data_IF_486906128760
#
_entry.id   IF_486906128760
#
_cell.length_a   1.000
_cell.length_b   1.000
_cell.length_c   1.000
_cell.angle_alpha   90.00
_cell.angle_beta   90.00
_cell.angle_gamma   90.00
#
_symmetry.space_group_name_H-M   'P 1'
#
loop_
_entity.id
_entity.type
_entity.pdbx_description
1 polymer ?
#
# COMPACT_ATOMS: atom_id res chain seq x y z
N UNK A 1 19.67 0.70 -7.35
CA UNK A 1 19.78 -0.08 -5.74
C UNK A 1 18.60 -1.02 -5.46
N UNK A 2 19.30 -2.19 -4.89
CA UNK A 2 18.22 -2.95 -4.82
C UNK A 2 17.36 -2.42 -3.94
N UNK A 3 15.70 -1.59 -3.87
CA UNK A 3 14.73 -1.71 -3.55
C UNK A 3 14.02 -2.80 -3.20
N UNK A 4 13.06 -3.07 -1.66
CA UNK A 4 12.17 -3.71 -1.49
C UNK A 4 11.62 -3.59 -1.33
N UNK A 5 9.94 -2.69 -0.59
CA UNK A 5 8.88 -2.57 -0.33
C UNK A 5 8.66 -3.88 0.63
N UNK A 6 7.92 -3.70 1.73
CA UNK A 6 7.33 -4.79 2.39
C UNK A 6 5.93 -3.98 3.84
N UNK A 7 5.39 -4.62 3.85
CA UNK A 7 3.72 -4.34 4.31
C UNK A 7 3.49 -4.70 5.21
N UNK A 8 2.87 -4.10 6.47
CA UNK A 8 2.31 -4.10 7.74
C UNK A 8 0.69 -3.97 7.61
N UNK A 9 -0.24 -4.50 7.75
CA UNK A 9 -1.49 -4.00 8.14
C UNK A 9 -1.55 -3.32 9.32
N UNK A 10 -1.70 -2.54 9.60
CA UNK A 10 -1.76 -1.68 11.06
C UNK A 10 -3.13 -3.02 11.77
N UNK A 11 -2.32 -3.28 13.26
CA UNK A 11 -3.29 -4.18 13.78
C UNK A 11 -3.92 -5.46 13.72
N UNK A 12 -2.98 -6.27 12.29
CA UNK A 12 -3.19 -7.57 12.42
C UNK A 12 -1.74 -8.21 12.27
N UNK A 13 -0.91 -7.74 13.30
CA UNK A 13 0.33 -8.35 13.51
C UNK A 13 0.41 -9.45 14.29
N UNK A 14 -1.14 -9.95 14.84
CA UNK A 14 -1.03 -11.41 15.15
C UNK A 14 -1.27 -12.93 14.41
N UNK A 15 -1.19 -12.10 13.23
CA UNK A 15 -1.41 -13.04 11.90
C UNK A 15 0.47 -13.83 11.75
N UNK A 16 0.98 -12.50 11.92
CA UNK A 16 2.70 -12.99 11.44
C UNK A 16 2.61 -12.69 10.01
N UNK A 17 3.23 -13.99 9.52
CA UNK A 17 3.24 -13.38 8.05
C UNK A 17 1.65 -13.57 7.24
N UNK A 18 0.57 -13.92 8.24
CA UNK A 18 -0.76 -14.33 7.47
C UNK A 18 -1.66 -13.46 7.69
N UNK A 19 -2.54 -12.57 6.74
CA UNK A 19 -3.46 -11.68 6.67
C UNK A 19 -4.59 -12.34 7.64
N UNK A 20 -4.80 -11.58 8.72
CA UNK A 20 -5.98 -11.89 9.37
C UNK A 20 -6.99 -11.05 9.14
N UNK A 21 -8.13 -10.76 9.59
CA UNK A 21 -9.86 -10.47 9.23
C UNK A 21 -9.65 -9.12 10.28
N UNK A 22 -9.13 -9.39 11.16
CA UNK A 22 -9.74 -8.78 12.85
C UNK A 22 -8.72 -7.64 13.32
N UNK A 23 -9.10 -6.73 13.60
CA UNK A 23 -7.83 -5.73 14.30
C UNK A 23 -7.96 -5.84 15.71
N UNK A 24 -7.10 -5.27 15.81
CA UNK A 24 -6.18 -5.52 17.76
C UNK A 24 -5.22 -4.46 18.04
N UNK A 25 -5.49 -3.84 19.31
CA UNK A 25 -4.38 -3.30 20.07
C UNK A 25 -3.47 -4.61 20.67
N UNK A 26 -2.36 -4.63 19.74
CA UNK A 26 -1.75 -5.59 19.69
C UNK A 26 -0.64 -5.36 20.91
N UNK A 27 0.72 -6.02 21.62
CA UNK A 27 1.59 -5.78 22.22
C UNK A 27 2.74 -5.52 21.72
N UNK A 28 3.98 -4.57 22.25
CA UNK A 28 4.58 -3.74 21.15
C UNK A 28 5.58 -5.32 21.12
N UNK A 29 5.67 -6.48 21.59
CA UNK A 29 6.75 -7.71 21.64
C UNK A 29 5.82 -8.56 20.32
N UNK A 30 4.64 -7.88 20.49
CA UNK A 30 3.60 -8.88 19.23
C UNK A 30 4.24 -7.87 17.70
N UNK A 31 3.70 -6.89 17.84
CA UNK A 31 4.45 -6.07 16.74
C UNK A 31 5.69 -6.44 16.54
N UNK A 32 6.64 -5.80 17.33
CA UNK A 32 8.08 -6.40 16.86
C UNK A 32 8.03 -7.33 16.11
N UNK A 33 7.66 -8.81 16.87
CA UNK A 33 8.33 -9.75 16.22
C UNK A 33 7.73 -9.95 14.36
N UNK A 34 6.36 -10.02 14.65
CA UNK A 34 5.76 -9.81 13.48
C UNK A 34 6.39 -8.91 12.36
N UNK A 35 6.96 -7.78 12.57
CA UNK A 35 7.76 -6.46 12.12
C UNK A 35 8.78 -7.67 11.17
N UNK A 36 9.52 -7.84 12.16
CA UNK A 36 11.21 -8.73 11.74
C UNK A 36 10.67 -9.99 11.11
N UNK A 37 10.01 -10.86 11.30
CA UNK A 37 9.61 -11.71 10.40
C UNK A 37 9.07 -11.09 8.83
N UNK A 38 8.30 -10.07 9.10
CA UNK A 38 8.22 -9.88 7.58
C UNK A 38 8.99 -9.14 6.70
N UNK A 39 10.09 -8.49 7.84
CA UNK A 39 11.49 -7.74 7.30
C UNK A 39 12.28 -9.28 6.30
N UNK A 40 12.49 -9.78 7.47
CA UNK A 40 13.31 -11.58 7.11
C UNK A 40 13.12 -11.93 5.89
N UNK A 41 11.49 -12.02 5.95
CA UNK A 41 10.55 -12.71 4.49
C UNK A 41 10.87 -12.10 3.12
N UNK A 42 10.85 -10.45 3.30
CA UNK A 42 10.83 -10.18 2.02
C UNK A 42 13.00 -10.02 1.73
N UNK A 43 13.30 -9.80 2.71
CA UNK A 43 14.97 -9.66 2.36
C UNK A 43 15.45 -10.92 1.82
N UNK A 44 14.57 -12.06 2.38
CA UNK A 44 14.91 -13.68 1.39
C UNK A 44 14.43 -14.05 0.65
N UNK A 45 13.20 -13.42 0.27
CA UNK A 45 12.60 -13.71 -1.43
C UNK A 45 13.06 -13.41 -2.69
N UNK A 46 14.18 -14.53 -3.18
CA UNK A 46 14.80 -14.10 -4.22
C UNK A 46 14.11 -14.22 -5.77
N UNK A 47 12.87 -14.91 -5.10
CA UNK A 47 11.68 -15.16 -6.79
C UNK A 47 10.54 -14.09 -6.82
N UNK A 48 10.80 -12.65 -5.76
CA UNK A 48 9.97 -12.41 -5.13
C UNK A 48 9.61 -11.21 -5.81
N UNK A 49 8.68 -10.34 -6.22
CA UNK A 49 8.49 -8.90 -7.13
C UNK A 49 9.63 -8.19 -7.32
N UNK A 50 9.10 -7.98 -8.78
CA UNK A 50 10.42 -6.53 -8.87
C UNK A 50 10.36 -5.49 -8.71
N UNK A 51 11.04 -4.28 -7.88
CA UNK A 51 10.75 -3.17 -7.69
C UNK A 51 12.37 -2.18 -8.30
N UNK A 52 11.49 -1.24 -8.74
CA UNK A 52 12.37 -0.19 -9.45
C UNK A 52 12.06 1.21 -9.13
N UNK A 53 12.79 1.76 -8.70
CA UNK A 53 12.60 3.57 -8.26
C UNK A 53 13.07 4.04 -9.40
N UNK A 54 11.93 4.99 -9.52
CA UNK A 54 11.70 5.97 -10.80
C UNK A 54 12.18 6.87 -10.14
N UNK A 55 11.98 7.84 -9.09
CA UNK A 55 12.12 8.95 -8.69
C UNK A 55 12.60 8.79 -7.08
N UNK A 56 13.05 9.79 -5.83
CA UNK A 56 12.89 9.49 -5.12
C UNK A 56 12.12 8.96 -4.07
N UNK A 57 10.74 9.36 -4.54
CA UNK A 57 9.74 9.59 -3.60
C UNK A 57 8.63 8.55 -4.88
N UNK A 58 9.28 7.63 -5.65
CA UNK A 58 8.26 7.05 -6.63
C UNK A 58 9.46 5.82 -7.12
N UNK A 59 8.30 4.41 -6.48
CA UNK A 59 8.41 3.19 -6.57
C UNK A 59 7.71 2.23 -7.52
N UNK A 60 8.27 1.34 -8.21
CA UNK A 60 7.36 0.69 -9.01
C UNK A 60 7.62 -0.66 -8.81
N UNK A 61 6.62 -1.67 -8.02
CA UNK A 61 6.62 -2.72 -8.11
C UNK A 61 5.58 -4.02 -9.03
N UNK A 62 6.27 -4.78 -9.83
CA UNK A 62 6.39 -5.85 -11.16
C UNK A 62 6.36 -7.29 -10.11
N UNK A 63 5.40 -7.88 -11.05
CA UNK A 63 5.31 -9.56 -11.08
C UNK A 63 7.06 -9.95 -11.04
N UNK A 64 7.47 -10.70 -10.71
CA UNK A 64 8.68 -12.06 -10.63
C UNK A 64 8.93 -11.93 -12.47
N UNK A 65 10.12 -12.30 -12.88
CA UNK A 65 9.94 -11.88 -14.28
C UNK A 65 9.29 -13.04 -15.31
N UNK A 66 9.00 -14.27 -14.60
CA UNK A 66 8.46 -15.66 -15.15
C UNK A 66 7.23 -15.57 -14.77
N UNK A 67 6.35 -14.76 -14.02
CA UNK A 67 4.88 -15.28 -13.36
C UNK A 67 4.16 -14.80 -14.64
N UNK A 68 3.23 -15.80 -14.30
CA UNK A 68 1.76 -15.72 -15.48
C UNK A 68 0.87 -14.24 -14.88
N UNK A 69 0.95 -14.21 -13.74
CA UNK A 69 0.31 -13.12 -13.34
C UNK A 69 1.26 -11.48 -14.14
N UNK A 70 0.03 -10.73 -14.28
CA UNK A 70 0.06 -9.12 -14.97
C UNK A 70 -0.45 -8.50 -13.78
N UNK A 71 0.87 -7.53 -12.95
CA UNK A 71 0.07 -6.20 -12.09
C UNK A 71 1.13 -5.25 -12.43
N UNK A 72 1.01 -4.04 -11.98
CA UNK A 72 1.59 -3.16 -11.27
C UNK A 72 1.26 -2.18 -10.46
N UNK A 73 1.99 -2.27 -9.30
CA UNK A 73 1.57 -1.44 -8.23
C UNK A 73 2.46 -0.40 -8.17
N UNK A 74 2.32 1.12 -8.02
CA UNK A 74 3.14 1.90 -7.88
C UNK A 74 2.90 3.03 -6.34
N UNK A 75 4.16 3.20 -5.80
CA UNK A 75 3.99 3.61 -4.51
C UNK A 75 4.87 4.94 -4.61
N UNK A 76 4.12 6.02 -4.34
CA UNK A 76 4.01 7.47 -4.11
C UNK A 76 4.05 7.98 -2.67
N UNK A 77 5.46 7.84 -2.45
CA UNK A 77 6.15 8.12 -0.84
C UNK A 77 5.28 9.35 -0.25
N UNK A 78 5.73 10.18 -0.76
CA UNK A 78 5.58 11.29 -0.35
C UNK A 78 4.25 11.93 -0.43
N UNK A 79 3.03 11.52 -0.75
CA UNK A 79 1.81 10.81 -0.77
C UNK A 79 0.89 10.39 -0.05
N UNK A 80 1.87 8.96 0.54
CA UNK A 80 1.00 8.28 1.05
C UNK A 80 0.23 7.42 0.99
N UNK A 81 0.30 7.30 -0.51
CA UNK A 81 -0.59 6.27 -1.61
C UNK A 81 0.45 5.50 -2.64
N UNK A 82 -0.31 4.16 -2.66
CA UNK A 82 -0.01 3.16 -3.22
C UNK A 82 -0.87 3.21 -4.30
N UNK A 83 -0.69 2.64 -5.70
CA UNK A 83 -2.00 2.34 -6.53
C UNK A 83 -1.42 1.32 -7.13
N UNK A 84 -2.75 0.18 -7.20
CA UNK A 84 -2.32 -0.95 -7.89
C UNK A 84 -3.44 -1.43 -9.03
N UNK A 85 -3.05 -1.95 -10.28
CA UNK A 85 -3.56 -2.20 -11.28
C UNK A 85 -3.53 -4.07 -11.59
N UNK A 86 -4.49 -4.27 -12.14
CA UNK A 86 -4.63 -5.84 -12.27
C UNK A 86 -4.53 -6.80 -11.16
N UNK A 87 -4.03 -6.53 -9.54
CA UNK A 87 -3.61 -6.86 -8.86
C UNK A 87 -4.71 -7.79 -8.39
N UNK A 88 -5.59 -7.58 -7.96
CA UNK A 88 -6.53 -8.12 -8.03
C UNK A 88 -7.85 -8.91 -8.78
N UNK A 89 -7.72 -9.65 -9.55
CA UNK A 89 -8.55 -10.38 -9.87
C UNK A 89 -10.01 -10.07 -10.17
N UNK A 90 -10.41 -9.53 -9.35
CA UNK A 90 -11.98 -9.81 -8.90
C UNK A 90 -12.10 -8.22 -8.86
N UNK A 91 -11.37 -7.22 -9.02
CA UNK A 91 -11.78 -5.40 -9.60
C UNK A 91 -10.80 -5.24 -10.81
N UNK A 92 -11.74 -4.90 -11.87
CA UNK A 92 -11.50 -4.12 -13.23
C UNK A 92 -10.96 -2.79 -12.20
N UNK A 93 -9.59 -2.11 -12.99
CA UNK A 93 -9.61 -0.96 -12.39
C UNK A 93 -8.48 -1.13 -11.42
N UNK A 94 -8.22 0.29 -11.07
CA UNK A 94 -7.12 0.63 -9.98
C UNK A 94 -7.56 0.45 -8.45
N UNK A 95 -6.90 -0.09 -7.69
CA UNK A 95 -6.93 -0.01 -6.13
C UNK A 95 -5.88 1.02 -5.93
N UNK A 96 -6.42 2.31 -4.55
CA UNK A 96 -5.85 2.92 -4.26
C UNK A 96 -5.79 2.75 -2.48
N UNK A 97 -4.38 2.40 -2.33
CA UNK A 97 -4.25 1.73 -0.79
C UNK A 97 -3.70 3.48 0.03
N UNK A 98 -3.90 3.80 1.22
CA UNK A 98 -3.87 4.77 2.11
C UNK A 98 -2.67 4.26 2.84
N UNK A 99 -1.71 4.87 2.61
CA UNK A 99 -0.36 3.90 3.51
C UNK A 99 0.56 5.28 4.20
N UNK A 100 1.04 4.74 5.02
CA UNK A 100 2.77 5.59 5.68
C UNK A 100 3.61 4.86 5.44
N UNK A 101 4.81 5.55 4.64
CA UNK A 101 6.00 5.12 4.84
C UNK A 101 6.97 4.95 5.51
N UNK A 102 7.69 4.07 5.72
CA UNK A 102 9.18 4.32 7.10
C UNK A 102 10.47 3.29 5.73
N UNK A 103 11.19 4.32 5.92
CA UNK A 103 12.67 4.28 5.39
C UNK A 103 13.40 3.21 6.68
N UNK A 104 13.99 1.92 6.51
CA UNK A 104 14.39 0.97 7.45
C UNK A 104 15.72 1.31 7.45
N UNK A 105 16.07 1.39 6.20
CA UNK A 105 17.60 1.10 6.05
C UNK A 105 18.03 1.47 4.42
N UNK A 106 18.97 1.73 3.61
CA UNK A 106 18.81 2.29 2.36
C UNK A 106 18.54 0.97 1.83
N UNK A 107 17.67 0.83 0.20
CA UNK A 107 16.94 -0.14 -0.29
C UNK A 107 15.78 -0.89 0.17
N UNK A 108 15.32 -0.48 1.92
CA UNK A 108 14.50 -0.98 2.12
C UNK A 108 13.30 0.00 2.69
N UNK A 109 11.95 0.13 2.37
CA UNK A 109 11.22 0.28 2.33
C UNK A 109 9.99 0.09 3.21
N UNK A 110 9.25 0.42 4.33
CA UNK A 110 8.28 -0.18 4.97
C UNK A 110 7.04 0.26 4.57
N UNK A 111 6.43 -0.09 4.07
CA UNK A 111 4.51 0.58 4.11
C UNK A 111 3.79 0.11 5.32
N UNK A 112 3.34 1.15 5.74
CA UNK A 112 1.85 0.94 7.19
C UNK A 112 0.31 0.86 6.24
N UNK A 113 -0.23 0.37 5.97
CA UNK A 113 -1.30 0.00 5.77
C UNK A 113 -2.40 0.75 6.80
N UNK A 114 -3.16 1.68 6.38
CA UNK A 114 -3.77 2.50 7.24
C UNK A 114 -5.12 2.53 6.98
N UNK A 115 -5.83 1.46 6.42
CA UNK A 115 -6.96 0.85 6.42
C UNK A 115 -8.01 1.47 5.55
N UNK A 116 -7.67 2.21 4.80
CA UNK A 116 -8.66 3.28 4.18
C UNK A 116 -8.09 3.05 2.25
N UNK A 117 -8.81 2.11 1.74
CA UNK A 117 -8.82 1.78 0.30
C UNK A 117 -9.87 2.51 -0.42
N UNK A 118 -9.41 2.19 -1.87
CA UNK A 118 -10.65 3.40 -2.63
C UNK A 118 -10.50 2.39 -3.97
N UNK A 119 -11.60 1.98 -4.04
CA UNK A 119 -12.21 1.29 -5.67
C UNK A 119 -12.40 2.21 -6.75
N UNK A 120 -11.14 2.17 -8.03
CA UNK A 120 -11.76 2.93 -8.66
C UNK A 120 -12.21 2.33 -9.90
N UNK A 121 -13.12 2.52 -10.80
CA UNK A 121 -13.67 1.76 -11.89
C UNK A 121 -12.95 2.46 -13.10
N UNK A 122 -12.91 1.61 -14.17
CA UNK A 122 -12.69 2.18 -15.86
C UNK A 122 -13.31 3.38 -16.23
N UNK A 123 -14.61 3.39 -15.66
CA UNK A 123 -15.67 4.79 -15.98
C UNK A 123 -15.27 6.02 -15.26
N UNK A 124 -14.26 5.38 -14.41
CA UNK A 124 -13.51 7.05 -13.47
C UNK A 124 -14.76 7.15 -12.01
N UNK A 125 -15.40 6.32 -12.38
CA UNK A 125 -16.59 6.05 -10.94
C UNK A 125 -15.21 5.70 -9.48
N UNK A 126 -15.88 5.72 -8.39
CA UNK A 126 -15.08 5.21 -7.33
C UNK A 126 -15.73 5.10 -6.23
N UNK A 127 -15.41 3.72 -4.87
CA UNK A 127 -15.88 4.00 -3.80
C UNK A 127 -14.58 4.08 -3.02
N UNK A 128 -15.23 4.61 -1.91
CA UNK A 128 -14.22 4.58 -0.60
C UNK A 128 -14.64 3.41 0.41
N UNK A 129 -13.74 2.05 0.74
CA UNK A 129 -14.00 1.11 1.28
C UNK A 129 -13.39 0.81 2.13
N UNK A 130 -13.47 -0.04 3.36
CA UNK A 130 -12.74 -0.16 5.02
C UNK A 130 -12.95 1.19 5.42
N UNK A 131 -13.48 1.91 5.82
CA UNK A 131 -13.97 3.09 6.48
C UNK A 131 -14.32 2.66 7.86
N UNK A 132 -14.95 1.28 7.77
CA UNK A 132 -15.27 0.55 9.01
C UNK A 132 -14.05 0.28 10.21
N UNK A 133 -12.85 -0.49 9.35
CA UNK A 133 -11.45 -1.22 9.96
C UNK A 133 -10.84 -0.02 10.24
N UNK A 134 -11.01 0.88 9.13
CA UNK A 134 -9.93 2.59 9.76
C UNK A 134 -10.72 3.21 10.90
N UNK A 135 -12.04 3.03 11.18
CA UNK A 135 -12.63 3.51 12.62
C UNK A 135 -12.53 2.57 13.51
N UNK A 136 -12.19 1.41 13.80
CA UNK A 136 -12.15 0.21 14.49
C UNK A 136 -10.55 0.49 14.93
N UNK A 137 -9.81 0.74 13.73
CA UNK A 137 -8.36 0.86 14.29
C UNK A 137 -8.38 2.40 15.07
N UNK A 138 -8.71 3.29 15.47
CA UNK A 138 -8.87 4.16 15.74
C UNK A 138 -9.37 3.86 16.78
N UNK A 139 -10.59 3.50 17.36
CA UNK A 139 -11.33 3.08 18.36
C UNK A 139 -10.38 2.69 19.41
N UNK A 140 -9.86 1.85 19.21
CA UNK A 140 -8.85 0.65 19.50
C UNK A 140 -7.77 1.24 20.24
N UNK A 141 -7.43 2.24 19.54
CA UNK A 141 -6.33 3.21 19.58
C UNK A 141 -4.68 2.25 19.13
N UNK A 142 -5.39 1.57 17.60
CA UNK A 142 -4.04 1.02 16.88
C UNK A 142 -3.84 1.76 16.06
N UNK A 143 -3.93 3.36 15.44
CA UNK A 143 -3.49 4.20 14.89
C UNK A 143 -3.29 4.90 15.81
N UNK A 144 -2.28 5.76 16.06
CA UNK A 144 -1.55 6.79 16.02
C UNK A 144 -2.52 7.89 15.49
N UNK A 145 -2.64 9.33 16.46
CA UNK A 145 -2.94 11.01 16.07
C UNK A 145 -2.54 11.23 14.79
N UNK A 146 -0.99 10.98 14.58
CA UNK A 146 -0.30 11.10 13.42
C UNK A 146 -0.71 10.13 12.45
N UNK A 147 -0.94 8.87 12.32
CA UNK A 147 -1.44 8.82 11.72
C UNK A 147 -2.78 8.44 10.92
N UNK A 148 -4.20 8.90 12.06
CA UNK A 148 -5.31 9.39 11.59
C UNK A 148 -5.30 10.98 10.85
N UNK A 149 -4.08 11.59 10.90
CA UNK A 149 -3.90 13.02 10.03
C UNK A 149 -3.64 12.72 9.18
N UNK A 150 -2.25 12.12 8.91
CA UNK A 150 -1.72 11.36 7.35
C UNK A 150 -3.33 10.61 6.51
N UNK A 151 -3.73 9.84 7.28
CA UNK A 151 -4.45 9.28 6.26
C UNK A 151 -5.38 9.97 5.75
N UNK A 152 -6.37 10.95 6.75
CA UNK A 152 -7.30 12.25 6.20
C UNK A 152 -7.11 12.66 5.30
N UNK A 153 -5.55 13.49 5.48
CA UNK A 153 -4.81 14.02 4.53
C UNK A 153 -4.49 13.66 2.95
N UNK A 154 -4.08 12.29 3.19
CA UNK A 154 -3.88 11.53 1.41
C UNK A 154 -5.55 11.49 0.92
N UNK A 155 -6.36 11.01 1.86
CA UNK A 155 -7.73 10.65 1.57
C UNK A 155 -8.09 12.26 0.83
N UNK A 156 -8.07 13.18 1.13
CA UNK A 156 -8.56 14.34 0.98
C UNK A 156 -7.77 14.44 -0.48
N UNK A 157 -6.54 14.69 -0.62
CA UNK A 157 -5.80 14.76 -1.74
C UNK A 157 -6.17 13.81 -3.26
N UNK A 158 -6.24 12.45 -2.31
CA UNK A 158 -6.67 11.49 -3.65
C UNK A 158 -8.16 12.02 -3.79
N UNK A 159 -9.00 12.22 -3.44
CA UNK A 159 -10.82 12.50 -3.47
C UNK A 159 -10.86 13.81 -4.33
N UNK A 160 -9.76 14.49 -3.91
CA UNK A 160 -9.65 15.97 -4.66
C UNK A 160 -9.62 15.77 -5.95
N UNK A 161 -8.26 15.12 -6.37
CA UNK A 161 -8.09 14.53 -7.91
C UNK A 161 -9.38 13.57 -8.65
N UNK A 162 -9.41 12.89 -8.14
CA UNK A 162 -10.99 11.95 -8.88
C UNK A 162 -12.51 12.30 -8.83
N UNK A 163 -12.38 13.78 -8.37
CA UNK A 163 -13.57 14.64 -7.69
C UNK A 163 -13.14 15.22 -9.54
N UNK A 164 -11.96 15.45 -9.88
CA UNK A 164 -11.84 16.41 -11.40
C UNK A 164 -11.85 16.08 -12.02
N UNK A 165 -11.87 14.91 -12.04
CA UNK A 165 -11.51 13.39 -13.22
C UNK A 165 -10.27 13.49 -13.74
N UNK A 166 -8.97 13.94 -13.02
CA UNK A 166 -7.82 14.42 -12.61
C UNK A 166 -7.03 12.86 -12.11
N UNK A 167 -7.75 12.10 -11.96
CA UNK A 167 -7.08 10.73 -11.87
C UNK A 167 -7.15 9.58 -13.12
N UNK A 168 -5.95 8.66 -12.97
CA UNK A 168 -4.82 8.80 -12.63
C UNK A 168 -3.76 9.64 -12.39
N UNK A 169 -4.25 10.47 -13.99
CA UNK A 169 -3.33 11.50 -14.34
C UNK A 169 -2.25 11.29 -15.00
N UNK A 170 -1.11 11.93 -15.68
CA UNK A 170 -0.42 11.78 -16.67
C UNK A 170 0.88 10.56 -16.40
N UNK A 171 1.34 11.09 -14.86
CA UNK A 171 2.33 10.38 -14.83
C UNK A 171 1.73 8.72 -14.56
N UNK A 172 0.88 8.13 -13.74
CA UNK A 172 0.44 7.39 -13.08
C UNK A 172 0.34 6.03 -14.89
N UNK A 173 -0.34 7.08 -15.98
CA UNK A 173 -1.08 6.88 -17.20
C UNK A 173 0.55 5.78 -17.62
N UNK A 174 1.35 6.54 -18.46
CA UNK A 174 2.86 6.83 -18.69
C UNK A 174 3.46 5.66 -18.28
N UNK A 175 3.44 5.36 -16.34
CA UNK A 175 4.23 4.45 -16.15
C UNK A 175 3.40 3.00 -16.40
N UNK A 176 1.93 2.82 -16.36
CA UNK A 176 0.81 2.19 -16.58
C UNK A 176 1.33 1.11 -18.03
N UNK A 177 1.59 2.38 -19.12
CA UNK A 177 1.58 2.58 -20.24
C UNK A 177 3.20 1.24 -20.81
N UNK A 178 3.83 1.95 -19.62
CA UNK A 178 4.90 1.38 -20.10
C UNK A 178 5.68 -0.11 -19.67
N UNK A 179 4.60 -0.02 -18.34
CA UNK A 179 5.42 -1.82 -17.63
C UNK A 179 3.89 -2.77 -17.01
N UNK A 180 2.87 -2.30 -17.80
CA UNK A 180 2.01 -3.36 -17.41
C UNK A 180 1.34 -3.68 -18.85
#
# INVERSE_FOLDING_TARGET
MNVVVYWNHVGREHGGLKYTKDIRKNSEDVITKALSLKEQYALKNENGNRFLVLEESLIIELPPGNSAKKFIIIYMLDLGLQFSYGFKSSHEGWLIDIVQFEQKTPGLVFAHDLLIDIRVFEDGSYHVIDMDEFHEAYRLGVLSGEQVEHSLNALSHILHKLNQKDFPGRTIEEIKRQYY
#
